data_IF_765465964175
#
_entry.id   IF_765465964175
#
_cell.length_a   1.000
_cell.length_b   1.000
_cell.length_c   1.000
_cell.angle_alpha   90.00
_cell.angle_beta   90.00
_cell.angle_gamma   90.00
#
_symmetry.space_group_name_H-M   'P 1'
#
loop_
_entity.id
_entity.type
_entity.pdbx_description
1 polymer ?
#
# COMPACT_ATOMS: atom_id res chain seq x y z
N UNK A 1 -6.40 -5.38 12.15
CA UNK A 1 -7.30 -6.93 12.55
C UNK A 1 -7.01 -7.86 11.70
N UNK A 2 -7.03 -9.07 11.80
CA UNK A 2 -6.73 -9.80 11.23
C UNK A 2 -8.25 -10.47 10.62
N UNK A 3 -8.28 -10.27 9.13
CA UNK A 3 -9.95 -10.73 8.56
C UNK A 3 -10.20 -12.14 8.54
N UNK A 4 -11.63 -12.74 8.62
CA UNK A 4 -11.69 -13.88 8.25
C UNK A 4 -12.56 -13.92 7.56
N UNK A 5 -12.11 -14.68 6.55
CA UNK A 5 -12.81 -14.69 5.18
C UNK A 5 -13.54 -13.14 4.42
N UNK A 6 -11.91 -12.27 4.42
CA UNK A 6 -12.30 -10.89 4.15
C UNK A 6 -12.85 -10.15 4.84
N UNK A 7 -13.40 -10.30 5.80
CA UNK A 7 -14.58 -9.80 6.97
C UNK A 7 -13.68 -9.52 8.29
N UNK A 8 -14.04 -8.53 9.05
CA UNK A 8 -13.43 -8.25 10.46
C UNK A 8 -13.50 -9.54 11.61
N UNK A 9 -13.19 -10.30 11.78
CA UNK A 9 -13.33 -11.46 13.22
C UNK A 9 -13.98 -10.46 14.57
N UNK A 10 -14.82 -10.71 14.85
CA UNK A 10 -15.79 -10.05 16.15
C UNK A 10 -14.82 -10.96 17.57
N UNK A 11 -14.52 -10.21 18.26
CA UNK A 11 -14.24 -10.59 19.79
C UNK A 11 -14.95 -11.34 20.63
N UNK A 12 -15.00 -12.31 21.07
CA UNK A 12 -16.38 -12.72 22.11
C UNK A 12 -16.65 -12.38 23.50
N UNK A 13 -17.60 -11.91 23.77
CA UNK A 13 -18.01 -11.15 25.15
C UNK A 13 -17.31 -12.05 25.88
N UNK A 14 -16.72 -11.15 26.94
CA UNK A 14 -16.66 -11.87 28.57
C UNK A 14 -17.54 -12.11 29.17
N UNK A 15 -17.48 -13.87 29.76
CA UNK A 15 -18.50 -14.15 29.96
C UNK A 15 -19.33 -13.37 31.55
N UNK A 16 -20.71 -12.65 31.59
CA UNK A 16 -21.09 -12.12 32.73
C UNK A 16 -21.00 -12.14 33.92
N UNK A 17 -20.56 -13.36 34.88
CA UNK A 17 -19.93 -13.87 35.48
C UNK A 17 -18.89 -13.76 36.20
N UNK A 18 -17.63 -13.67 35.80
CA UNK A 18 -16.15 -14.12 36.14
C UNK A 18 -15.78 -12.84 36.73
N UNK A 19 -15.22 -13.71 37.89
CA UNK A 19 -14.96 -12.94 39.23
C UNK A 19 -12.82 -12.80 38.86
N UNK A 20 -12.50 -12.21 39.95
CA UNK A 20 -10.39 -12.29 39.13
C UNK A 20 -10.12 -13.02 39.86
N UNK A 21 -10.74 -13.98 40.65
CA UNK A 21 -10.34 -15.35 41.60
C UNK A 21 -10.83 -16.46 40.88
N UNK A 22 -11.34 -16.12 39.42
CA UNK A 22 -11.89 -17.55 39.01
C UNK A 22 -11.14 -18.12 37.74
N UNK A 23 -10.60 -19.20 37.94
CA UNK A 23 -9.51 -20.38 36.82
C UNK A 23 -10.22 -19.42 35.23
N UNK A 24 -9.54 -19.49 34.29
CA UNK A 24 -10.34 -19.20 33.05
C UNK A 24 -8.94 -19.35 32.01
N UNK A 25 -9.94 -19.53 30.94
CA UNK A 25 -8.79 -19.96 29.86
C UNK A 25 -8.38 -18.62 29.51
N UNK A 26 -7.00 -18.04 29.04
CA UNK A 26 -7.00 -17.02 28.67
C UNK A 26 -6.83 -16.84 26.91
N UNK A 27 -6.69 -16.22 25.71
CA UNK A 27 -6.48 -16.51 24.72
C UNK A 27 -5.49 -14.97 24.30
N UNK A 28 -3.99 -14.92 24.70
CA UNK A 28 -3.25 -13.76 24.31
C UNK A 28 -3.31 -13.02 23.28
N UNK A 29 -3.82 -13.91 22.33
CA UNK A 29 -3.30 -12.64 20.69
C UNK A 29 -4.75 -12.30 19.98
N UNK A 30 -6.17 -12.38 21.20
CA UNK A 30 -7.01 -11.73 20.79
C UNK A 30 -7.70 -11.37 22.04
N UNK A 31 -7.32 -11.40 23.19
CA UNK A 31 -7.73 -11.10 24.64
C UNK A 31 -8.13 -10.98 25.04
N UNK A 32 -8.67 -12.68 24.40
CA UNK A 32 -10.24 -13.48 25.11
C UNK A 32 -10.16 -14.20 26.37
N UNK A 33 -11.21 -14.30 26.85
CA UNK A 33 -11.39 -15.19 28.36
C UNK A 33 -12.86 -16.29 28.02
N UNK A 34 -12.27 -17.11 28.74
CA UNK A 34 -13.20 -18.55 28.47
C UNK A 34 -13.89 -19.35 29.42
N UNK A 35 -14.17 -19.23 30.47
CA UNK A 35 -14.86 -20.42 31.36
C UNK A 35 -14.93 -21.78 30.95
N UNK A 36 -14.72 -22.41 30.33
CA UNK A 36 -15.36 -23.42 29.58
C UNK A 36 -13.58 -24.00 28.58
N UNK A 37 -13.14 -24.74 28.13
CA UNK A 37 -11.91 -25.69 27.68
C UNK A 37 -12.67 -25.81 26.10
N UNK A 38 -13.65 -26.48 25.97
CA UNK A 38 -14.04 -26.39 24.80
C UNK A 38 -14.54 -25.42 24.10
N UNK A 39 -14.95 -24.53 24.61
CA UNK A 39 -14.90 -22.86 23.47
C UNK A 39 -13.99 -22.44 23.62
N UNK A 40 -13.12 -22.49 24.29
CA UNK A 40 -11.53 -22.07 24.15
C UNK A 40 -11.09 -22.92 22.96
N UNK A 41 -11.25 -24.17 22.99
CA UNK A 41 -10.52 -24.87 22.05
C UNK A 41 -11.18 -24.96 20.56
N UNK A 42 -12.36 -24.86 20.48
CA UNK A 42 -13.05 -24.82 18.81
C UNK A 42 -12.35 -22.71 18.54
N UNK A 43 -12.08 -22.31 19.61
CA UNK A 43 -11.58 -20.99 19.05
C UNK A 43 -10.34 -21.05 18.87
N UNK A 44 -9.26 -21.93 19.79
CA UNK A 44 -8.25 -22.14 18.84
C UNK A 44 -8.13 -22.59 17.38
N UNK A 45 -9.02 -23.59 17.51
CA UNK A 45 -9.11 -24.59 16.27
C UNK A 45 -9.72 -23.23 14.99
N UNK A 46 -10.40 -22.46 15.45
CA UNK A 46 -10.62 -21.36 14.13
C UNK A 46 -9.64 -20.68 14.22
N UNK A 47 -8.78 -20.34 15.03
CA UNK A 47 -7.45 -19.09 14.85
C UNK A 47 -6.45 -19.60 14.02
N UNK A 48 -6.35 -20.94 14.48
CA UNK A 48 -5.17 -21.65 13.39
C UNK A 48 -5.59 -22.32 12.48
N UNK A 49 -6.57 -21.74 11.75
CA UNK A 49 -7.69 -22.15 10.17
C UNK A 49 -6.48 -20.90 9.36
N UNK A 50 -6.11 -21.81 8.67
CA UNK A 50 -5.47 -20.38 7.27
C UNK A 50 -6.68 -19.72 6.40
N UNK A 51 -7.65 -19.09 6.93
CA UNK A 51 -9.01 -18.75 6.67
C UNK A 51 -8.18 -16.61 6.95
N UNK A 52 -7.28 -16.33 7.00
CA UNK A 52 -7.03 -15.22 7.70
C UNK A 52 -6.36 -14.47 6.72
N UNK A 53 -7.17 -13.16 6.09
CA UNK A 53 -6.02 -12.19 6.34
C UNK A 53 -5.73 -10.71 6.27
N UNK A 54 -4.24 -10.49 5.81
CA UNK A 54 -4.21 -9.58 6.98
C UNK A 54 -4.49 -8.25 6.25
N UNK A 55 -5.30 -7.26 6.92
CA UNK A 55 -5.66 -6.13 6.63
C UNK A 55 -4.39 -4.84 6.10
N UNK A 56 -3.58 -4.54 6.71
CA UNK A 56 -2.70 -3.82 5.61
C UNK A 56 -2.01 -4.70 5.00
N UNK A 57 -1.68 -5.63 4.76
CA UNK A 57 -1.04 -6.00 3.58
C UNK A 57 -1.59 -6.88 2.29
N UNK A 58 -3.24 -7.33 2.68
CA UNK A 58 -3.54 -7.99 1.79
C UNK A 58 -3.38 -9.42 1.53
N UNK A 59 -2.47 -9.83 2.26
CA UNK A 59 -1.56 -11.04 2.22
C UNK A 59 -2.86 -12.12 2.63
N UNK A 60 -3.68 -13.10 2.23
CA UNK A 60 -4.08 -14.68 2.14
C UNK A 60 -3.71 -15.40 2.69
N UNK A 61 -4.31 -16.41 3.24
CA UNK A 61 -3.82 -17.98 3.64
C UNK A 61 -3.45 -18.24 4.60
N UNK A 62 -3.58 -17.19 5.70
CA UNK A 62 -2.52 -16.98 6.82
C UNK A 62 -3.64 -17.67 8.01
N UNK A 63 -2.84 -18.00 9.35
CA UNK A 63 -3.74 -18.28 10.43
C UNK A 63 -3.61 -16.78 10.67
N UNK A 64 -4.55 -17.18 12.15
CA UNK A 64 -4.55 -15.63 12.88
C UNK A 64 -3.68 -14.59 13.59
N UNK A 65 -2.70 -15.62 13.85
CA UNK A 65 -1.41 -15.36 14.51
C UNK A 65 -0.11 -14.69 13.41
N UNK A 66 -0.44 -15.46 12.23
CA UNK A 66 0.14 -14.79 11.31
C UNK A 66 0.05 -13.97 11.03
N UNK A 67 -0.96 -13.86 10.35
CA UNK A 67 -1.70 -12.09 10.38
C UNK A 67 -1.65 -11.17 10.69
N UNK A 68 -1.76 -11.01 12.29
CA UNK A 68 -1.11 -10.41 13.53
C UNK A 68 0.55 -9.79 13.16
N UNK A 69 0.78 -11.09 12.67
CA UNK A 69 2.94 -10.47 12.77
C UNK A 69 2.93 -9.81 11.59
N UNK A 70 2.05 -10.53 10.43
CA UNK A 70 2.17 -9.55 9.21
C UNK A 70 1.43 -8.17 9.47
N UNK A 71 0.56 -7.97 10.71
CA UNK A 71 0.20 -6.26 10.66
C UNK A 71 1.02 -5.93 11.47
N UNK A 72 1.75 -6.09 12.42
CA UNK A 72 3.21 -5.63 13.22
C UNK A 72 3.97 -5.19 12.43
N UNK A 73 4.43 -6.31 11.25
CA UNK A 73 5.58 -6.31 10.42
C UNK A 73 4.77 -4.79 9.32
N UNK A 74 3.91 -4.85 8.98
CA UNK A 74 3.52 -3.87 8.58
C UNK A 74 3.56 -2.78 8.62
N UNK A 75 2.85 -2.23 10.03
CA UNK A 75 2.98 -1.16 10.71
C UNK A 75 4.38 -0.66 10.67
N UNK A 76 5.64 -1.68 11.16
CA UNK A 76 6.94 -1.41 11.47
C UNK A 76 7.41 -0.83 10.10
N UNK A 77 7.00 -1.53 8.93
CA UNK A 77 7.14 -0.82 7.61
C UNK A 77 6.80 0.33 6.92
N UNK A 78 6.11 0.70 7.61
CA UNK A 78 4.76 1.92 7.00
C UNK A 78 5.81 3.15 8.20
N UNK A 79 5.75 2.85 9.17
CA UNK A 79 6.63 3.75 10.36
C UNK A 79 5.77 4.86 10.06
N UNK A 80 6.73 6.11 9.87
CA UNK A 80 6.56 7.61 9.99
C UNK A 80 6.38 7.67 8.39
N UNK A 81 5.69 7.90 7.71
CA UNK A 81 5.28 8.43 6.29
C UNK A 81 5.61 9.73 6.03
N UNK A 82 6.71 10.19 5.42
CA UNK A 82 6.97 12.33 5.75
C UNK A 82 5.59 12.31 4.84
N UNK A 83 4.68 13.50 5.88
CA UNK A 83 3.78 14.21 5.75
C UNK A 83 3.73 14.88 4.20
N UNK A 84 4.66 15.33 3.39
CA UNK A 84 5.17 15.70 2.40
C UNK A 84 4.63 15.08 0.89
N UNK A 85 5.46 13.71 0.90
CA UNK A 85 5.41 12.47 0.22
C UNK A 85 3.44 11.80 0.71
N UNK A 86 3.02 12.14 1.71
CA UNK A 86 1.46 11.59 1.40
C UNK A 86 0.79 12.45 0.43
N UNK A 87 0.49 13.60 1.36
CA UNK A 87 0.08 15.25 0.80
C UNK A 87 0.34 14.78 -0.67
N UNK A 88 1.28 15.18 -1.10
CA UNK A 88 1.78 14.98 -2.84
C UNK A 88 1.04 13.51 -3.40
N UNK A 89 1.24 12.20 -2.79
CA UNK A 89 0.99 11.01 -3.49
C UNK A 89 -0.86 11.23 -3.68
N UNK A 90 -1.16 11.26 -1.95
CA UNK A 90 -2.65 11.49 -2.26
C UNK A 90 -3.58 12.32 -3.12
N UNK A 91 -2.75 13.59 -2.73
CA UNK A 91 -3.25 14.55 -4.23
C UNK A 91 -3.25 14.38 -5.63
N UNK A 92 -2.58 13.34 -5.97
CA UNK A 92 -1.97 12.82 -7.45
C UNK A 92 -3.33 12.10 -7.76
N UNK A 93 -3.19 10.92 -6.36
CA UNK A 93 -4.19 9.94 -6.47
C UNK A 93 -6.00 10.59 -7.06
N UNK A 94 -6.31 11.33 -6.28
CA UNK A 94 -7.50 11.96 -5.98
C UNK A 94 -7.53 12.80 -7.12
N UNK A 95 -6.60 13.63 -8.24
CA UNK A 95 -6.53 14.78 -8.97
C UNK A 95 -6.63 14.26 -10.68
N UNK A 96 -5.41 13.36 -10.24
CA UNK A 96 -4.92 13.12 -11.35
C UNK A 96 -4.69 11.80 -12.08
N UNK A 97 -4.71 10.64 -10.84
CA UNK A 97 -4.45 9.19 -11.48
C UNK A 97 -5.79 8.62 -11.46
N UNK A 98 -6.11 8.38 -13.01
CA UNK A 98 -7.77 7.73 -13.36
C UNK A 98 -7.37 5.95 -13.26
N UNK A 99 -6.78 5.88 -12.07
CA UNK A 99 -6.64 4.05 -12.64
C UNK A 99 -6.95 3.02 -11.79
N UNK A 100 -7.83 1.91 -12.83
CA UNK A 100 -8.74 0.75 -12.36
C UNK A 100 -7.82 -0.15 -11.48
N UNK A 101 -6.92 -0.78 -12.17
CA UNK A 101 -6.00 -1.70 -11.49
C UNK A 101 -4.97 -0.83 -10.46
N UNK A 102 -4.48 -1.80 -9.56
CA UNK A 102 -3.86 -1.24 -8.29
C UNK A 102 -2.56 -1.28 -8.51
N UNK A 103 -1.83 -1.86 -9.44
CA UNK A 103 -0.71 -2.39 -9.69
C UNK A 103 -0.51 -0.79 -10.62
N UNK A 104 -1.05 -0.69 -11.54
CA UNK A 104 -0.92 0.82 -12.51
C UNK A 104 -1.17 2.01 -11.88
N UNK A 105 -1.98 1.97 -10.46
CA UNK A 105 -1.58 3.17 -10.16
C UNK A 105 -0.21 3.35 -9.22
N UNK A 106 0.33 1.88 -9.05
CA UNK A 106 1.65 2.05 -8.07
C UNK A 106 2.85 1.93 -8.63
N UNK A 107 2.39 1.86 -10.21
CA UNK A 107 3.84 2.36 -11.12
C UNK A 107 4.08 3.46 -11.70
N UNK A 108 2.53 4.29 -11.72
CA UNK A 108 2.19 5.78 -12.24
C UNK A 108 2.68 6.42 -10.58
N UNK A 109 2.28 6.21 -9.77
CA UNK A 109 2.96 7.10 -8.32
C UNK A 109 4.29 7.10 -8.24
N UNK A 110 5.54 5.73 -8.85
CA UNK A 110 6.44 5.35 -8.33
C UNK A 110 7.27 5.94 -8.95
N UNK A 111 6.85 5.83 -10.03
CA UNK A 111 7.69 6.99 -11.16
C UNK A 111 7.52 8.35 -11.15
N UNK A 112 6.14 8.98 -10.77
CA UNK A 112 6.18 10.32 -10.67
C UNK A 112 7.01 10.52 -9.38
N UNK A 113 7.36 9.83 -8.35
CA UNK A 113 8.50 9.94 -7.68
C UNK A 113 9.56 10.31 -7.48
N UNK A 114 10.06 9.12 -8.42
CA UNK A 114 11.60 8.86 -8.84
C UNK A 114 12.34 9.88 -8.41
N UNK A 115 12.51 10.33 -9.53
CA UNK A 115 13.39 12.16 -9.76
C UNK A 115 12.47 13.39 -9.06
N UNK A 116 11.27 13.45 -8.45
CA UNK A 116 11.24 14.46 -8.15
C UNK A 116 11.15 15.09 -6.74
N UNK A 117 11.38 16.26 -6.21
CA UNK A 117 11.37 16.47 -4.91
C UNK A 117 10.00 17.50 -4.78
N UNK A 118 9.98 17.46 -3.24
CA UNK A 118 8.41 18.49 -2.51
C UNK A 118 8.80 18.74 -1.81
N UNK A 119 8.13 20.09 -1.73
CA UNK A 119 8.33 21.88 -1.07
C UNK A 119 8.34 20.89 0.82
N UNK A 120 9.29 22.08 1.71
CA UNK A 120 9.13 21.00 2.97
C UNK A 120 9.97 19.39 3.18
N UNK A 121 10.01 18.46 2.21
CA UNK A 121 10.52 17.37 2.00
C UNK A 121 12.00 17.55 2.36
N UNK A 122 11.90 16.66 3.37
CA UNK A 122 13.90 16.54 3.98
C UNK A 122 14.87 14.89 3.09
N UNK A 123 15.71 15.69 2.74
CA UNK A 123 16.12 14.67 1.93
C UNK A 123 18.06 14.93 1.69
N UNK A 124 18.55 14.70 1.19
CA UNK A 124 20.40 14.99 1.32
C UNK A 124 20.88 15.48 0.02
N UNK A 125 21.66 16.32 0.15
CA UNK A 125 22.03 17.17 -0.60
C UNK A 125 23.68 16.24 -0.97
N UNK A 126 24.08 15.62 -2.01
CA UNK A 126 25.40 15.03 -1.91
C UNK A 126 26.21 16.35 -2.93
N UNK A 127 27.13 16.35 -1.89
CA UNK A 127 28.43 16.94 -2.26
C UNK A 127 29.91 16.30 -2.48
N UNK A 128 29.99 15.59 -3.20
CA UNK A 128 31.45 14.64 -3.44
C UNK A 128 30.78 12.89 -2.86
N UNK A 129 31.84 13.18 -1.76
CA UNK A 129 31.44 12.16 -0.75
C UNK A 129 30.51 12.20 0.61
N UNK A 130 30.18 13.49 0.81
CA UNK A 130 29.26 14.01 1.88
C UNK A 130 27.82 14.41 1.29
N UNK A 131 26.92 13.78 2.75
CA UNK A 131 25.65 13.32 2.36
C UNK A 131 25.10 14.95 3.75
N UNK A 132 24.29 15.87 3.26
CA UNK A 132 24.00 16.97 4.18
C UNK A 132 23.01 16.75 3.86
N UNK A 133 22.46 16.65 5.14
CA UNK A 133 20.63 17.01 5.35
C UNK A 133 20.15 17.98 5.03
N UNK A 134 18.99 17.90 4.26
CA UNK A 134 18.72 19.09 3.64
C UNK A 134 16.71 19.14 3.09
N UNK A 135 16.33 20.49 3.40
CA UNK A 135 14.68 20.45 3.43
C UNK A 135 14.30 21.32 2.28
N UNK A 136 13.74 20.55 1.07
CA UNK A 136 13.56 21.43 0.17
C UNK A 136 12.41 22.66 0.54
N UNK A 137 12.67 24.01 0.33
CA UNK A 137 11.86 25.25 0.58
C UNK A 137 11.33 26.13 -0.72
N UNK A 138 11.65 25.60 -1.91
CA UNK A 138 11.16 26.01 -3.03
C UNK A 138 11.35 25.13 -4.24
N UNK A 139 10.37 25.01 -5.21
CA UNK A 139 10.35 24.12 -6.86
C UNK A 139 10.41 25.06 -7.48
N UNK A 140 11.50 25.32 -8.78
CA UNK A 140 11.66 26.34 -9.54
C UNK A 140 11.48 25.67 -10.93
N UNK A 141 11.11 25.92 -11.49
CA UNK A 141 10.70 25.36 -13.35
C UNK A 141 11.57 26.30 -14.68
N UNK A 142 12.72 25.62 -15.11
CA UNK A 142 13.76 26.36 -15.92
C UNK A 142 13.18 26.61 -16.97
N UNK A 143 12.58 25.15 -17.18
CA UNK A 143 11.73 25.25 -18.73
C UNK A 143 10.41 25.00 -18.76
N UNK A 144 9.45 25.62 -19.81
CA UNK A 144 8.72 24.79 -19.78
C UNK A 144 8.70 23.36 -20.71
N UNK A 145 7.33 23.02 -19.75
CA UNK A 145 6.90 21.50 -20.60
C UNK A 145 5.79 21.19 -20.26
N UNK A 146 5.37 20.17 -21.59
CA UNK A 146 3.41 20.25 -21.77
C UNK A 146 3.58 19.03 -21.90
N UNK A 147 2.29 18.31 -21.42
CA UNK A 147 2.31 16.61 -22.29
C UNK A 147 2.14 17.26 -23.80
N UNK A 148 2.16 15.96 -24.52
CA UNK A 148 1.76 15.98 -25.92
C UNK A 148 0.27 15.28 -25.68
N UNK A 149 -0.29 16.48 -26.28
CA UNK A 149 -1.75 15.67 -26.63
C UNK A 149 -2.12 14.59 -27.71
N UNK A 150 -2.16 13.63 -26.99
CA UNK A 150 -2.28 11.90 -27.76
C UNK A 150 -3.03 10.96 -26.31
N UNK A 151 -3.71 9.89 -27.18
CA UNK A 151 -3.99 8.91 -26.52
C UNK A 151 -3.11 8.13 -26.11
N UNK A 152 -1.77 8.23 -25.47
CA UNK A 152 -0.48 7.86 -25.16
C UNK A 152 -1.80 6.51 -24.07
N UNK A 153 -0.65 5.72 -23.82
CA UNK A 153 -1.11 4.05 -22.86
C UNK A 153 -0.20 4.68 -21.45
N UNK A 154 1.03 5.54 -22.30
CA UNK A 154 2.11 5.78 -21.30
C UNK A 154 1.93 7.00 -20.63
N UNK A 155 2.42 6.74 -19.27
CA UNK A 155 1.72 8.32 -18.00
C UNK A 155 3.23 9.12 -18.81
N UNK A 156 2.90 10.65 -19.28
CA UNK A 156 3.67 11.34 -19.27
C UNK A 156 4.12 12.41 -17.99
N UNK A 157 4.98 12.45 -17.54
CA UNK A 157 5.87 13.37 -16.58
C UNK A 157 6.62 13.91 -16.86
N UNK A 158 7.02 15.46 -16.55
CA UNK A 158 7.60 16.36 -16.61
C UNK A 158 9.16 15.85 -16.12
N UNK A 159 10.05 16.06 -16.87
CA UNK A 159 11.21 15.20 -16.78
C UNK A 159 12.09 15.87 -16.04
N UNK A 160 12.39 15.92 -15.07
CA UNK A 160 13.29 16.21 -13.76
C UNK A 160 14.70 17.37 -14.05
N UNK A 161 14.97 17.08 -15.36
CA UNK A 161 15.67 18.26 -15.93
C UNK A 161 15.16 19.73 -15.93
N UNK A 162 13.93 19.61 -15.71
CA UNK A 162 13.52 21.04 -16.25
C UNK A 162 13.23 21.80 -14.47
N UNK A 163 13.71 21.17 -13.55
CA UNK A 163 13.16 21.17 -12.23
C UNK A 163 14.40 21.92 -11.48
N UNK A 164 14.58 22.80 -10.82
CA UNK A 164 15.58 23.36 -9.49
C UNK A 164 15.13 23.28 -8.25
N UNK A 165 16.10 23.23 -7.24
CA UNK A 165 15.52 23.20 -5.93
C UNK A 165 16.23 24.42 -5.28
N UNK A 166 15.30 24.93 -4.36
CA UNK A 166 15.87 26.08 -2.99
C UNK A 166 15.92 24.80 -2.15
N UNK A 167 17.25 25.07 -1.19
CA UNK A 167 17.46 23.71 -0.08
C UNK A 167 17.42 25.14 1.26
N UNK A 168 17.00 23.92 1.93
CA UNK A 168 17.34 25.12 3.85
C UNK A 168 18.30 23.88 3.92
N UNK A 169 19.42 24.29 4.96
CA UNK A 169 20.84 23.17 5.29
C UNK A 169 20.58 23.08 7.05
N UNK A 170 19.91 21.71 7.35
CA UNK A 170 19.40 21.78 8.34
C UNK A 170 20.37 21.40 9.83
N UNK A 171 20.47 22.23 10.93
CA UNK A 171 21.12 22.62 11.78
C UNK A 171 22.53 21.85 11.73
N UNK A 172 23.78 22.96 12.20
CA UNK A 172 24.71 22.81 12.39
C UNK A 172 25.74 22.34 10.75
N UNK A 173 24.85 22.69 9.80
CA UNK A 173 25.67 21.83 8.06
C UNK A 173 25.49 23.61 7.39
N UNK A 174 26.47 24.18 7.24
CA UNK A 174 26.54 25.02 5.80
C UNK A 174 26.89 24.69 4.69
N UNK A 175 26.62 25.33 3.46
CA UNK A 175 26.59 24.65 2.18
C UNK A 175 28.30 25.03 2.39
N UNK A 176 29.51 24.27 1.68
CA UNK A 176 30.72 24.32 1.76
C UNK A 176 31.40 25.60 1.14
N UNK A 177 30.69 26.21 0.45
CA UNK A 177 30.74 27.53 -0.22
C UNK A 177 30.21 28.82 0.44
N UNK A 178 29.85 28.98 1.25
CA UNK A 178 28.66 29.77 1.63
C UNK A 178 29.68 31.37 2.05
N UNK A 179 30.79 31.26 1.49
CA UNK A 179 31.54 32.72 1.36
C UNK A 179 31.66 33.59 0.38
N UNK A 180 30.65 33.12 -0.49
CA UNK A 180 30.79 33.79 -1.85
C UNK A 180 29.04 34.56 -1.93
N UNK A 181 29.14 35.94 -2.59
CA UNK A 181 28.28 36.89 -2.30
C UNK A 181 26.80 36.21 -3.15
N UNK A 182 25.51 36.80 -3.08
CA UNK A 182 24.39 36.49 -2.66
C UNK A 182 23.69 36.36 -4.04
N UNK A 183 24.27 35.43 -5.14
CA UNK A 183 23.36 35.36 -6.06
C UNK A 183 22.29 33.77 -6.17
N UNK A 184 21.32 34.46 -6.79
CA UNK A 184 19.68 33.73 -6.32
C UNK A 184 20.23 32.12 -7.06
N UNK A 185 21.06 32.06 -8.25
CA UNK A 185 20.70 31.04 -8.96
C UNK A 185 22.27 29.97 -8.89
N UNK A 186 22.78 30.57 -7.83
CA UNK A 186 24.34 29.68 -6.73
C UNK A 186 23.19 29.04 -5.54
N UNK A 187 21.83 29.28 -5.19
CA UNK A 187 21.05 28.54 -4.43
C UNK A 187 20.06 27.54 -4.54
N UNK A 188 20.46 27.63 -6.65
CA UNK A 188 19.73 26.71 -6.90
C UNK A 188 20.26 25.02 -7.26
N UNK A 189 19.84 23.96 -6.63
CA UNK A 189 20.33 22.76 -6.74
C UNK A 189 19.50 22.09 -8.23
N UNK A 190 20.04 21.13 -8.78
CA UNK A 190 19.97 19.95 -9.21
C UNK A 190 18.93 18.81 -9.12
N UNK A 191 18.56 18.21 -9.47
CA UNK A 191 18.04 16.77 -8.75
C UNK A 191 18.75 15.79 -8.29
N UNK A 192 19.64 15.66 -9.77
CA UNK A 192 20.69 14.93 -9.49
C UNK A 192 21.50 14.83 -8.08
N UNK A 193 22.20 16.20 -7.84
CA UNK A 193 22.55 16.58 -6.20
C UNK A 193 21.90 16.18 -5.21
N UNK A 194 20.22 15.64 -5.21
CA UNK A 194 19.25 15.47 -4.21
C UNK A 194 19.43 13.87 -4.16
N UNK A 195 19.65 13.54 -2.75
CA UNK A 195 19.15 12.02 -2.93
C UNK A 195 17.96 11.55 -1.54
N UNK A 196 17.11 11.33 -2.02
CA UNK A 196 15.99 10.73 -1.40
C UNK A 196 16.46 9.37 -0.60
N UNK A 197 16.95 9.06 0.89
CA UNK A 197 16.85 7.79 0.90
C UNK A 197 15.78 6.66 0.51
N UNK A 198 16.19 5.58 -0.32
CA UNK A 198 15.64 4.27 -0.47
C UNK A 198 14.44 3.92 0.03
N UNK A 199 14.03 3.97 1.40
CA UNK A 199 13.32 3.49 2.09
C UNK A 199 11.93 4.32 2.39
N UNK A 200 12.21 5.66 2.09
CA UNK A 200 11.49 6.29 2.38
C UNK A 200 9.69 6.25 1.20
N UNK A 201 10.70 6.24 0.12
CA UNK A 201 9.72 6.07 -1.00
C UNK A 201 9.65 4.62 -1.82
N UNK A 202 10.35 3.55 -1.74
CA UNK A 202 10.55 2.42 -2.13
C UNK A 202 9.41 2.09 -2.77
N UNK A 203 9.07 0.84 -3.63
CA UNK A 203 7.88 0.54 -4.04
C UNK A 203 7.18 -0.89 -3.15
N UNK A 204 7.91 -1.36 -1.94
CA UNK A 204 6.71 -2.11 -1.16
C UNK A 204 6.20 -0.91 -0.04
N UNK A 205 6.81 0.38 -0.09
CA UNK A 205 6.26 1.30 1.39
C UNK A 205 5.27 2.37 0.37
N UNK A 206 5.45 2.22 -0.56
CA UNK A 206 4.21 2.91 -1.55
C UNK A 206 3.13 1.97 -1.67
N UNK A 207 3.56 0.67 -1.92
CA UNK A 207 2.47 0.14 -2.29
C UNK A 207 1.78 -0.55 -0.56
N UNK A 208 1.95 -0.27 0.44
CA UNK A 208 1.53 -0.34 2.19
C UNK A 208 1.10 0.92 2.21
N UNK A 209 1.50 1.97 1.42
CA UNK A 209 0.69 2.85 1.90
C UNK A 209 -0.55 2.98 1.03
N UNK A 210 -0.09 3.40 -0.24
CA UNK A 210 -1.71 3.32 -0.96
C UNK A 210 -2.55 2.25 -0.87
N UNK A 211 -2.26 1.04 -0.14
CA UNK A 211 -3.74 0.15 0.27
C UNK A 211 -4.29 0.47 1.56
N UNK A 212 -2.96 1.01 2.19
CA UNK A 212 -4.05 1.91 3.52
C UNK A 212 -4.52 3.06 3.36
N UNK A 213 -4.07 3.95 2.10
CA UNK A 213 -5.01 5.11 2.07
C UNK A 213 -5.79 5.06 0.54
N UNK A 214 -5.92 4.28 0.10
CA UNK A 214 -7.00 4.62 -1.11
C UNK A 214 -8.19 3.20 -1.15
N UNK A 215 -9.00 3.55 -1.63
CA UNK A 215 -10.16 2.71 -2.07
C UNK A 215 -10.77 2.65 -3.85
N UNK A 216 -11.82 1.89 -3.90
CA UNK A 216 -11.93 1.64 -5.15
C UNK A 216 -13.27 2.64 -5.28
N UNK A 217 -13.79 3.22 -5.83
CA UNK A 217 -15.15 4.01 -6.00
C UNK A 217 -14.98 4.36 -7.26
N UNK A 218 -16.64 3.89 -8.26
CA UNK A 218 -17.14 3.74 -9.66
C UNK A 218 -15.96 3.74 -10.23
N UNK A 219 -15.52 1.88 -9.78
CA UNK A 219 -14.58 1.58 -11.15
C UNK A 219 -12.96 1.97 -10.92
N UNK A 220 -12.65 2.86 -9.91
CA UNK A 220 -10.92 3.49 -10.29
C UNK A 220 -10.69 3.44 -8.26
N UNK A 221 -9.55 3.57 -8.44
CA UNK A 221 -8.98 4.39 -7.19
C UNK A 221 -8.95 5.40 -6.85
N UNK A 222 -9.59 5.64 -5.65
CA UNK A 222 -9.67 7.18 -5.34
C UNK A 222 -8.86 7.54 -3.66
N UNK A 223 -9.37 8.30 -2.97
CA UNK A 223 -8.67 8.29 -1.60
C UNK A 223 -9.76 8.29 -0.84
N UNK A 224 -9.01 7.21 0.50
CA UNK A 224 -10.18 7.20 1.50
C UNK A 224 -11.06 8.54 1.99
N UNK A 225 -12.20 8.36 2.90
CA UNK A 225 -12.74 9.45 2.82
C UNK A 225 -11.98 10.75 4.21
N UNK A 226 -11.05 9.97 5.27
CA UNK A 226 -10.49 10.69 6.24
C UNK A 226 -9.26 11.48 5.58
N UNK A 227 -8.96 11.35 4.30
CA UNK A 227 -8.11 12.77 3.74
C UNK A 227 -8.85 13.50 2.50
N UNK A 228 -10.40 13.15 2.19
CA UNK A 228 -10.46 14.56 1.26
C UNK A 228 -10.63 15.42 1.76
N UNK A 229 -10.98 15.99 2.71
CA UNK A 229 -11.23 17.47 3.24
C UNK A 229 -9.50 18.00 3.33
N UNK A 230 -8.96 17.52 3.92
CA UNK A 230 -7.51 17.58 3.90
C UNK A 230 -7.18 18.01 2.15
N UNK A 231 -6.98 17.07 1.19
CA UNK A 231 -6.05 17.38 -0.22
C UNK A 231 -7.15 17.98 -0.59
N UNK A 232 -8.27 18.17 -0.61
CA UNK A 232 -9.34 19.09 -1.12
C UNK A 232 -8.98 20.72 -1.20
N UNK A 233 -8.21 20.71 -0.36
CA UNK A 233 -8.18 22.04 0.31
C UNK A 233 -6.62 22.44 -0.36
N UNK A 234 -5.48 21.29 -0.97
CA UNK A 234 -4.62 22.09 -1.58
C UNK A 234 -4.44 22.35 -2.72
N UNK A 235 -3.85 23.07 -3.45
CA UNK A 235 -3.21 23.17 -4.78
C UNK A 235 -2.65 22.70 -5.53
N UNK A 236 -2.42 22.60 -6.66
CA UNK A 236 -1.18 21.33 -7.33
C UNK A 236 0.34 22.44 -7.02
N UNK A 237 0.54 23.87 -6.81
CA UNK A 237 1.55 24.50 -6.58
C UNK A 237 1.63 23.74 -4.76
N UNK A 238 1.10 23.88 -3.92
CA UNK A 238 1.36 23.68 -3.13
C UNK A 238 2.06 22.38 -2.44
N UNK A 239 1.02 21.20 -3.48
CA UNK A 239 0.60 20.03 -3.32
C UNK A 239 2.13 19.20 -4.19
N UNK A 240 2.56 19.55 -5.41
CA UNK A 240 3.38 19.20 -6.26
C UNK A 240 4.21 19.98 -6.82
N UNK A 241 4.24 21.35 -7.22
CA UNK A 241 4.66 22.37 -7.76
C UNK A 241 4.78 22.31 -9.59
N UNK A 242 5.45 23.46 -10.37
CA UNK A 242 5.38 23.31 -11.52
C UNK A 242 4.32 22.06 -12.49
N UNK A 243 4.60 21.98 -13.41
CA UNK A 243 3.53 21.76 -14.36
C UNK A 243 3.58 20.40 -14.52
N UNK A 244 1.60 20.52 -14.34
CA UNK A 244 1.15 18.93 -14.18
C UNK A 244 1.47 17.40 -15.27
N UNK A 245 1.68 16.31 -14.63
CA UNK A 245 1.88 15.21 -15.26
C UNK A 245 0.07 14.82 -16.04
N UNK A 246 0.67 14.37 -17.06
CA UNK A 246 -0.70 13.63 -17.73
C UNK A 246 -0.74 12.10 -17.91
N UNK A 247 -1.45 11.49 -16.89
CA UNK A 247 -1.99 9.93 -16.96
C UNK A 247 -3.19 9.29 -17.68
N UNK A 248 -2.94 7.88 -18.57
CA UNK A 248 -3.92 7.44 -19.07
C UNK A 248 -5.14 7.17 -18.51
N UNK A 249 -6.35 7.30 -18.79
CA UNK A 249 -7.54 6.72 -18.26
C UNK A 249 -7.27 5.78 -18.48
N UNK A 250 -7.14 4.81 -17.99
CA UNK A 250 -7.93 3.04 -17.62
C UNK A 250 -9.29 2.70 -18.38
N UNK A 251 -9.36 1.52 -18.69
CA UNK A 251 -10.58 1.47 -18.58
C UNK A 251 -10.65 0.62 -17.62
N UNK A 252 -12.36 1.07 -17.22
CA UNK A 252 -13.01 0.52 -16.11
C UNK A 252 -12.93 -1.28 -15.97
N UNK A 253 -12.51 -1.36 -14.22
CA UNK A 253 -12.56 -2.49 -14.02
C UNK A 253 -13.37 -3.54 -14.23
N UNK A 254 -13.78 -4.17 -15.54
CA UNK A 254 -14.90 -5.34 -15.31
C UNK A 254 -14.49 -6.01 -14.42
N UNK A 255 -15.21 -6.51 -13.52
CA UNK A 255 -15.52 -7.52 -12.76
C UNK A 255 -16.27 -8.54 -13.34
N UNK A 256 -15.51 -10.09 -13.64
CA UNK A 256 -16.41 -10.74 -14.37
C UNK A 256 -16.24 -11.73 -15.68
N UNK A 257 -15.68 -12.60 -16.11
CA UNK A 257 -15.69 -13.24 -17.22
C UNK A 257 -17.39 -13.03 -17.54
N UNK A 258 -17.61 -12.55 -18.40
CA UNK A 258 -18.84 -12.07 -19.57
C UNK A 258 -19.26 -13.55 -19.78
N UNK A 259 -20.47 -13.96 -19.52
CA UNK A 259 -21.19 -15.56 -20.10
C UNK A 259 -21.27 -15.04 -21.69
N UNK A 260 -20.42 -16.00 -22.28
CA UNK A 260 -20.24 -15.85 -23.66
C UNK A 260 -21.71 -15.86 -24.12
N UNK A 261 -22.43 -14.84 -24.58
CA UNK A 261 -23.39 -14.68 -25.26
C UNK A 261 -23.67 -15.73 -26.53
N UNK A 262 -24.67 -17.08 -26.21
CA UNK A 262 -25.02 -17.56 -27.20
C UNK A 262 -26.17 -16.92 -28.55
N UNK A 263 -25.38 -16.60 -29.21
CA UNK A 263 -25.98 -16.65 -30.44
C UNK A 263 -25.19 -17.24 -31.47
N UNK A 264 -25.69 -18.48 -31.13
CA UNK A 264 -25.90 -19.28 -32.70
C UNK A 264 -26.89 -20.35 -33.22
N UNK A 265 -27.60 -19.41 -34.25
CA UNK A 265 -28.68 -20.36 -34.60
C UNK A 265 -29.01 -22.04 -34.92
N UNK A 266 -29.86 -22.80 -34.58
CA UNK A 266 -29.24 -24.21 -34.31
C UNK A 266 -29.67 -24.72 -36.39
N UNK A 267 -28.31 -24.86 -37.02
CA UNK A 267 -28.26 -25.79 -38.04
C UNK A 267 -28.50 -27.23 -37.63
N UNK A 268 -29.49 -28.11 -37.64
CA UNK A 268 -29.89 -29.32 -38.29
C UNK A 268 -28.72 -30.31 -38.81
N UNK A 269 -27.74 -31.09 -38.50
CA UNK A 269 -28.25 -32.33 -39.18
C UNK A 269 -27.22 -33.24 -38.55
N UNK A 270 -27.53 -34.54 -38.54
CA UNK A 270 -26.92 -36.61 -38.05
C UNK A 270 -26.53 -36.59 -36.70
N UNK A 271 -27.06 -37.48 -36.27
CA UNK A 271 -27.10 -38.74 -35.41
C UNK A 271 -25.46 -39.14 -34.80
N UNK A 272 -25.50 -40.32 -34.11
CA UNK A 272 -24.62 -40.45 -32.81
C UNK A 272 -23.62 -41.49 -33.15
N UNK A 273 -22.72 -41.58 -32.36
CA UNK A 273 -22.19 -42.93 -32.07
C UNK A 273 -21.52 -42.63 -30.52
N UNK A 274 -22.50 -43.94 -29.71
CA UNK A 274 -21.64 -44.01 -28.64
C UNK A 274 -20.34 -44.78 -28.47
N UNK A 275 -19.77 -44.66 -26.60
CA UNK A 275 -18.82 -45.74 -26.48
C UNK A 275 -18.67 -44.88 -25.06
N UNK A 276 -18.62 -46.30 -24.31
CA UNK A 276 -18.56 -46.00 -22.71
C UNK A 276 -17.11 -46.30 -22.50
N UNK A 277 -16.78 -45.74 -20.99
CA UNK A 277 -15.70 -46.15 -20.59
C UNK A 277 -15.42 -45.32 -18.88
N UNK A 278 -15.79 -46.09 -18.09
CA UNK A 278 -15.08 -45.96 -16.60
C UNK A 278 -14.52 -45.15 -15.89
N UNK A 279 -15.51 -44.57 -14.75
CA UNK A 279 -14.79 -45.00 -13.28
C UNK A 279 -13.06 -45.48 -13.05
N UNK A 280 -12.77 -44.93 -12.02
CA UNK A 280 -11.54 -45.67 -10.80
C UNK A 280 -11.75 -44.04 -9.98
N UNK A 281 -11.72 -44.51 -8.98
CA UNK A 281 -11.64 -43.95 -7.63
C UNK A 281 -10.16 -44.02 -7.12
N UNK A 282 -9.27 -42.87 -6.24
CA UNK A 282 -8.39 -43.24 -5.60
C UNK A 282 -8.33 -42.01 -4.54
N UNK A 283 -8.81 -42.89 -3.76
CA UNK A 283 -8.63 -42.66 -1.96
C UNK A 283 -7.60 -42.17 -1.58
N UNK A 284 -6.89 -40.98 -0.69
CA UNK A 284 -5.49 -40.80 -0.09
C UNK A 284 -5.75 -40.43 0.97
N UNK A 285 -5.81 -41.32 2.20
CA UNK A 285 -5.92 -41.35 3.30
C UNK A 285 -4.43 -40.55 3.74
N UNK A 286 -4.10 -39.40 3.76
CA UNK A 286 -3.32 -38.70 5.20
C UNK A 286 -3.21 -38.82 6.71
N UNK A 287 -2.71 -39.89 7.30
CA UNK A 287 -2.52 -39.30 8.68
C UNK A 287 -1.01 -38.38 9.28
N UNK A 288 -2.14 -37.22 9.52
CA UNK A 288 -1.01 -36.14 10.39
C UNK A 288 -0.99 -36.50 11.67
N UNK A 289 0.24 -36.73 12.54
CA UNK A 289 0.09 -36.58 14.28
C UNK A 289 0.52 -35.39 14.38
N UNK A 290 -0.04 -35.27 15.38
CA UNK A 290 0.68 -33.84 16.26
C UNK A 290 1.74 -33.89 17.18
N UNK A 291 2.49 -32.96 17.05
CA UNK A 291 3.64 -32.33 17.79
C UNK A 291 3.26 -31.42 18.50
N UNK A 292 3.23 -31.36 19.84
CA UNK A 292 3.13 -30.41 20.65
C UNK A 292 4.00 -30.75 21.94
N UNK A 293 4.54 -29.20 21.87
CA UNK A 293 5.73 -28.88 22.94
C UNK A 293 5.59 -27.26 22.66
N UNK A 294 4.87 -26.68 24.18
CA UNK A 294 4.92 -25.45 24.31
C UNK A 294 3.83 -25.10 25.48
N UNK A 295 3.80 -26.08 26.55
CA UNK A 295 3.46 -25.28 28.31
C UNK A 295 4.39 -24.73 28.80
N UNK A 296 4.25 -24.02 29.08
CA UNK A 296 5.09 -23.20 30.09
C UNK A 296 4.34 -22.40 31.42
N UNK A 297 3.91 -23.01 32.24
CA UNK A 297 3.17 -22.64 33.61
C UNK A 297 4.36 -21.53 34.32
N UNK A 298 3.45 -20.23 34.33
CA UNK A 298 4.00 -19.19 34.97
C UNK A 298 3.39 -19.56 36.08
N UNK A 299 4.35 -19.65 37.11
CA UNK A 299 3.85 -19.05 38.43
C UNK A 299 4.64 -17.78 39.15
N UNK A 300 4.06 -16.85 39.93
CA UNK A 300 4.03 -15.88 40.38
C UNK A 300 4.76 -14.72 39.66
#
# INVERSE_FOLDING_TARGET
MPLLNKKPIGRREVPPNVKLTDKVYYLEASNEIFTNYDEFFERMIQLNSTLFSCEYTGKTGLTYFEALESEKQAMKALGNFPPQLEQSILFLVRNYLCRGRFEDLLNDVSLFMKDRYFIGEECSYVDGTQRIPVRITGVHVLRDWQAESGNGKDPQIPPPEIFRYSLEFIEGNTHPDADLEDDFEQSLFDHTCLHRARSVASKPKLKLFLKNSCVVRKGRYDIKEKFISDIDTLTWESACGGPPPQFPQTPMLQRGRQPKAQNAVPSTSSTPTALEGTSTNAEGVFCLEPLWKGCRSLQR
#
